data_IF_180969845610
#
_entry.id   IF_180969845610
#
_cell.length_a   1.000
_cell.length_b   1.000
_cell.length_c   1.000
_cell.angle_alpha   90.00
_cell.angle_beta   90.00
_cell.angle_gamma   90.00
#
_symmetry.space_group_name_H-M   'P 1'
#
loop_
_entity.id
_entity.type
_entity.pdbx_description
1 polymer ?
#
# COMPACT_ATOMS: atom_id res chain seq x y z
N UNK A 1 -4.65 -4.55 -1.24
CA UNK A 1 -4.48 -4.91 0.01
C UNK A 1 -5.35 -3.95 0.64
N UNK A 2 -5.26 -2.77 0.53
CA UNK A 2 -5.81 -1.59 1.27
C UNK A 2 -7.31 -2.06 1.06
N UNK A 3 -7.75 -2.32 0.24
CA UNK A 3 -9.37 -2.34 -0.20
C UNK A 3 -9.86 -3.67 0.15
N UNK A 4 -9.19 -4.89 0.30
CA UNK A 4 -9.19 -6.04 1.20
C UNK A 4 -9.83 -5.21 2.80
N UNK A 5 -9.02 -4.91 3.71
CA UNK A 5 -8.76 -3.79 4.57
C UNK A 5 -10.27 -3.05 4.70
N UNK A 6 -10.90 -2.38 3.79
CA UNK A 6 -11.86 -1.47 3.86
C UNK A 6 -13.44 -2.54 4.04
N UNK A 7 -12.94 -3.64 2.84
CA UNK A 7 -13.85 -4.30 2.70
C UNK A 7 -14.00 -5.40 4.13
N UNK A 8 -13.57 -5.58 4.70
CA UNK A 8 -13.29 -6.35 6.22
C UNK A 8 -14.13 -5.30 7.17
N UNK A 9 -13.99 -3.60 6.98
CA UNK A 9 -14.46 -3.25 7.76
C UNK A 9 -15.81 -2.59 7.54
N UNK A 10 -16.19 -2.24 6.31
CA UNK A 10 -17.23 -2.62 6.06
C UNK A 10 -18.26 -3.58 6.40
N UNK A 11 -17.63 -4.88 6.17
CA UNK A 11 -18.89 -6.11 6.19
C UNK A 11 -18.73 -6.27 8.06
N UNK A 12 -17.90 -5.30 8.76
CA UNK A 12 -17.77 -5.56 10.19
C UNK A 12 -18.75 -4.48 10.82
N UNK A 13 -18.61 -3.71 10.01
CA UNK A 13 -19.89 -2.37 11.04
C UNK A 13 -21.23 -2.28 10.37
N UNK A 14 -21.58 -2.68 8.73
CA UNK A 14 -22.68 -2.70 8.01
C UNK A 14 -23.20 -3.99 7.73
N UNK A 15 -24.52 -4.21 7.88
CA UNK A 15 -25.60 -5.10 6.99
C UNK A 15 -25.28 -5.63 5.96
N UNK A 16 -24.27 -5.28 5.51
CA UNK A 16 -23.70 -5.28 3.43
C UNK A 16 -23.36 -6.98 3.49
N UNK A 17 -24.31 -7.89 3.20
CA UNK A 17 -23.45 -8.97 3.24
C UNK A 17 -22.21 -9.77 1.92
N UNK A 18 -21.01 -9.44 2.29
CA UNK A 18 -20.10 -9.51 1.48
C UNK A 18 -19.36 -11.17 1.39
N UNK A 19 -19.61 -12.24 0.16
CA UNK A 19 -19.64 -13.14 0.04
C UNK A 19 -17.64 -13.51 0.79
N UNK A 20 -17.57 -14.69 1.29
CA UNK A 20 -16.43 -15.03 1.85
C UNK A 20 -15.35 -15.38 0.41
N UNK A 21 -16.14 -15.68 -1.06
CA UNK A 21 -15.42 -16.32 -1.89
C UNK A 21 -14.76 -14.90 -2.80
N UNK A 22 -15.37 -13.50 -2.33
CA UNK A 22 -15.18 -12.54 -2.79
C UNK A 22 -13.41 -11.96 -1.96
N UNK A 23 -13.14 -12.69 -0.59
CA UNK A 23 -11.72 -13.00 0.06
C UNK A 23 -10.99 -13.64 -0.42
N UNK A 24 -11.17 -14.76 -0.64
CA UNK A 24 -10.83 -15.53 -1.56
C UNK A 24 -9.92 -14.84 -3.11
N UNK A 25 -10.89 -14.69 -3.88
CA UNK A 25 -10.53 -13.99 -5.13
C UNK A 25 -9.52 -12.69 -5.08
N UNK A 26 -10.00 -11.81 -4.40
CA UNK A 26 -8.72 -10.90 -3.42
C UNK A 26 -7.52 -11.16 -2.70
N UNK A 27 -7.55 -12.34 -2.37
CA UNK A 27 -6.68 -12.89 -1.74
C UNK A 27 -5.54 -13.06 -2.83
N UNK A 28 -5.98 -13.93 -4.04
CA UNK A 28 -4.75 -14.67 -5.16
C UNK A 28 -5.28 -12.85 -5.41
N UNK A 29 -5.24 -12.46 -5.95
CA UNK A 29 -5.21 -11.38 -7.04
C UNK A 29 -3.96 -10.42 -6.23
N UNK A 30 -3.87 -9.93 -4.87
CA UNK A 30 -3.17 -9.38 -3.66
C UNK A 30 -1.93 -9.93 -4.05
N UNK A 31 -1.86 -11.71 -3.74
CA UNK A 31 -0.86 -12.56 -3.63
C UNK A 31 -0.10 -12.16 -4.50
N UNK A 32 -0.97 -12.31 -6.12
CA UNK A 32 0.29 -12.17 -7.66
C UNK A 32 0.93 -10.92 -7.59
N UNK A 33 0.07 -9.75 -7.46
CA UNK A 33 0.87 -8.61 -7.02
C UNK A 33 1.80 -8.29 -6.73
N UNK A 34 1.73 -8.60 -4.97
CA UNK A 34 2.78 -8.58 -4.35
C UNK A 34 4.28 -9.84 -5.04
N UNK A 35 3.65 -10.74 -5.18
CA UNK A 35 5.25 -11.46 -6.22
C UNK A 35 5.87 -10.38 -7.38
N UNK A 36 4.58 -9.56 -7.98
CA UNK A 36 5.10 -9.10 -9.08
C UNK A 36 6.23 -7.42 -8.53
N UNK A 37 5.65 -6.99 -7.55
CA UNK A 37 5.69 -6.23 -6.80
C UNK A 37 7.10 -6.20 -6.45
N UNK A 38 7.78 -7.69 -5.65
CA UNK A 38 9.27 -7.99 -5.04
C UNK A 38 10.20 -8.63 -6.69
N UNK A 39 9.49 -8.71 -7.62
CA UNK A 39 9.87 -8.73 -9.04
C UNK A 39 10.32 -7.84 -9.41
N UNK A 40 9.73 -6.58 -9.24
CA UNK A 40 9.86 -4.98 -10.26
C UNK A 40 11.10 -4.32 -8.87
N UNK A 41 10.90 -4.58 -7.61
CA UNK A 41 11.64 -4.20 -6.65
C UNK A 41 13.42 -4.88 -7.17
N UNK A 42 13.39 -5.87 -7.45
CA UNK A 42 14.42 -6.71 -8.21
C UNK A 42 15.55 -5.90 -9.45
N UNK A 43 14.00 -5.45 -10.16
CA UNK A 43 14.84 -4.69 -11.60
C UNK A 43 15.14 -4.07 -11.16
N UNK A 44 14.41 -2.98 -10.26
CA UNK A 44 14.86 -1.46 -9.77
C UNK A 44 16.53 -1.36 -9.05
N UNK A 45 16.44 -2.49 -8.39
CA UNK A 45 18.42 -2.81 -7.59
C UNK A 45 19.05 -3.27 -8.50
N UNK A 46 18.70 -3.94 -9.55
CA UNK A 46 19.56 -4.02 -10.60
C UNK A 46 20.12 -2.72 -11.79
N UNK A 47 18.60 -2.18 -11.81
CA UNK A 47 18.70 -1.07 -12.92
C UNK A 47 19.59 0.26 -12.28
N UNK A 48 19.83 -0.15 -10.78
CA UNK A 48 20.55 0.99 -9.97
C UNK A 48 21.77 0.80 -10.18
N UNK A 49 22.06 -0.75 -10.05
CA UNK A 49 23.27 -1.19 -9.97
C UNK A 49 24.01 -1.14 -11.46
N UNK A 50 23.64 -1.51 -12.23
CA UNK A 50 23.94 -1.85 -13.91
C UNK A 50 24.31 0.05 -14.18
N UNK A 51 23.98 0.93 -13.45
CA UNK A 51 24.06 2.06 -14.20
C UNK A 51 24.85 2.85 -13.47
N UNK A 52 26.24 3.06 -13.56
CA UNK A 52 27.32 3.39 -13.05
C UNK A 52 27.46 5.44 -13.38
N UNK A 53 26.50 5.80 -13.20
CA UNK A 53 26.65 6.99 -13.08
C UNK A 53 26.44 7.63 -11.36
N UNK A 54 26.22 9.26 -11.70
CA UNK A 54 26.83 9.72 -10.76
C UNK A 54 24.75 9.58 -9.77
N UNK A 55 24.02 9.18 -10.42
CA UNK A 55 22.83 9.24 -9.24
C UNK A 55 22.84 7.19 -8.68
N UNK A 56 24.09 6.28 -8.98
CA UNK A 56 23.96 5.17 -7.94
C UNK A 56 24.75 5.47 -6.90
N UNK A 57 25.26 6.73 -6.47
CA UNK A 57 25.69 7.40 -5.41
C UNK A 57 24.56 6.97 -4.45
N UNK A 58 23.15 7.97 -5.05
CA UNK A 58 21.98 8.20 -4.25
C UNK A 58 21.68 6.51 -3.79
N UNK A 59 21.58 5.20 -4.95
CA UNK A 59 20.99 4.68 -4.15
C UNK A 59 22.11 3.39 -3.64
N UNK A 60 23.46 3.64 -3.78
CA UNK A 60 24.24 2.92 -2.38
C UNK A 60 24.22 4.14 -1.11
N UNK A 61 23.64 5.06 -1.03
CA UNK A 61 23.67 5.55 0.23
C UNK A 61 22.17 5.44 0.58
N UNK A 62 20.93 4.43 0.10
CA UNK A 62 19.74 4.30 0.65
C UNK A 62 20.40 2.79 1.14
N UNK A 63 20.80 1.73 0.36
CA UNK A 63 21.16 0.26 0.84
C UNK A 63 21.90 -0.13 1.21
N UNK A 64 23.42 0.55 1.60
CA UNK A 64 24.65 0.26 2.25
C UNK A 64 24.89 1.67 3.49
N UNK A 65 24.41 2.62 3.13
CA UNK A 65 24.54 3.81 3.42
C UNK A 65 26.05 4.50 2.96
N UNK A 66 26.19 5.67 3.26
CA UNK A 66 27.64 6.61 3.07
C UNK A 66 27.94 6.97 3.84
N UNK A 67 29.49 6.17 4.09
CA UNK A 67 30.28 6.87 5.48
C UNK A 67 29.58 6.30 6.83
N UNK A 68 29.57 7.50 7.55
CA UNK A 68 28.98 7.37 9.56
C UNK A 68 27.41 7.48 8.69
N UNK A 69 26.51 7.84 7.96
CA UNK A 69 25.46 7.94 7.67
C UNK A 69 24.33 6.87 7.28
N UNK A 70 23.58 6.90 7.78
CA UNK A 70 23.11 4.83 7.70
C UNK A 70 21.83 5.36 8.16
N UNK A 71 21.02 6.11 8.51
CA UNK A 71 19.47 6.84 8.79
C UNK A 71 18.44 5.69 8.29
N UNK A 72 18.58 5.55 7.27
CA UNK A 72 17.55 5.18 6.05
C UNK A 72 17.90 3.88 6.08
N UNK A 73 18.78 3.03 5.85
CA UNK A 73 19.44 1.58 5.44
C UNK A 73 18.13 0.63 6.70
N UNK A 74 18.25 0.53 7.63
CA UNK A 74 17.27 -0.19 9.05
C UNK A 74 15.92 -0.27 7.92
N UNK A 75 15.28 0.95 7.27
CA UNK A 75 13.95 1.32 7.23
C UNK A 75 14.05 0.45 6.07
N UNK A 76 14.29 0.55 5.22
CA UNK A 76 14.68 -0.03 3.38
C UNK A 76 14.63 -1.57 4.24
N UNK A 77 16.12 -1.94 4.89
CA UNK A 77 15.72 -3.22 5.19
C UNK A 77 14.20 -4.07 5.37
N UNK A 78 14.07 -3.33 6.46
CA UNK A 78 12.75 -4.34 7.25
C UNK A 78 11.89 -3.94 6.53
N UNK A 79 11.83 -3.11 5.72
CA UNK A 79 10.33 -3.02 4.60
C UNK A 79 10.74 -4.56 3.82
N UNK A 80 11.55 -4.37 2.77
CA UNK A 80 12.04 -5.33 2.18
C UNK A 80 11.74 -6.73 2.88
N UNK A 81 12.28 -7.09 4.22
CA UNK A 81 12.18 -8.43 4.98
C UNK A 81 10.98 -8.46 5.21
N UNK A 82 9.95 -7.48 5.22
CA UNK A 82 8.55 -7.89 5.85
C UNK A 82 7.82 -8.10 4.51
N UNK A 83 8.02 -7.43 3.65
CA UNK A 83 7.78 -7.39 2.35
C UNK A 83 7.97 -8.88 1.52
N UNK A 84 9.09 -9.20 1.73
CA UNK A 84 9.15 -11.10 1.46
C UNK A 84 8.62 -11.69 2.29
N UNK A 85 8.43 -11.34 3.51
CA UNK A 85 8.14 -12.43 4.43
C UNK A 85 6.58 -12.62 4.26
N UNK A 86 5.82 -11.99 4.31
CA UNK A 86 4.41 -11.72 3.62
C UNK A 86 3.82 -12.08 2.81
N UNK A 87 4.89 -11.93 1.81
CA UNK A 87 4.63 -12.80 0.16
C UNK A 87 5.10 -13.81 0.35
N UNK A 88 5.77 -14.66 1.00
CA UNK A 88 5.97 -16.23 1.33
C UNK A 88 5.03 -16.32 1.96
N UNK A 89 4.45 -16.05 3.36
CA UNK A 89 3.21 -16.23 4.10
C UNK A 89 2.13 -16.57 3.06
N UNK A 90 1.61 -15.42 2.29
CA UNK A 90 0.76 -15.15 1.08
C UNK A 90 0.33 -15.88 0.06
N UNK A 91 1.48 -16.45 -0.27
CA UNK A 91 2.08 -17.60 -1.46
C UNK A 91 1.35 -19.14 -0.92
N UNK A 92 1.47 -19.10 0.00
CA UNK A 92 1.32 -20.58 0.50
C UNK A 92 -0.43 -20.48 1.35
N UNK A 93 -1.28 -21.28 0.42
CA UNK A 93 -2.75 -21.01 0.31
C UNK A 93 -3.20 -21.33 1.73
N UNK A 94 -2.48 -22.10 2.55
CA UNK A 94 -3.08 -22.63 3.93
C UNK A 94 -3.17 -21.45 4.87
N UNK A 95 -2.07 -20.78 4.71
CA UNK A 95 -2.07 -18.93 5.74
C UNK A 95 -3.08 -18.19 5.33
N UNK A 96 -3.30 -18.36 3.83
CA UNK A 96 -4.97 -17.65 3.11
C UNK A 96 -6.18 -17.48 3.69
N UNK A 97 -6.18 -19.06 4.09
CA UNK A 97 -7.25 -19.62 4.28
C UNK A 97 -7.81 -18.61 5.88
N UNK A 98 -7.12 -18.48 6.77
CA UNK A 98 -7.21 -17.90 7.84
C UNK A 98 -7.18 -16.63 8.15
N UNK A 99 -8.37 -16.09 8.49
CA UNK A 99 -8.91 -14.82 8.12
C UNK A 99 -8.08 -13.90 8.96
N UNK A 100 -7.40 -14.51 9.94
CA UNK A 100 -6.87 -13.56 11.03
C UNK A 100 -5.82 -13.63 10.71
N UNK A 101 -4.93 -14.40 9.65
CA UNK A 101 -3.32 -14.33 9.35
C UNK A 101 -3.47 -13.39 7.89
N UNK A 102 -4.30 -13.76 6.78
CA UNK A 102 -4.69 -12.97 5.72
C UNK A 102 -4.81 -11.12 5.97
N UNK A 103 -5.35 -11.35 6.92
CA UNK A 103 -5.48 -9.46 7.17
C UNK A 103 -4.57 -9.09 8.30
N UNK A 104 -3.92 -9.37 8.64
CA UNK A 104 -2.57 -9.41 9.51
C UNK A 104 -1.54 -9.08 8.38
N UNK A 105 -1.51 -9.97 7.39
CA UNK A 105 -1.01 -10.23 6.14
C UNK A 105 -0.80 -8.84 5.47
N UNK A 106 -2.08 -8.69 5.23
CA UNK A 106 -2.68 -7.46 4.50
C UNK A 106 -2.35 -6.22 4.98
N UNK A 107 -2.52 -6.03 6.19
CA UNK A 107 -1.39 -4.59 6.67
C UNK A 107 -0.24 -4.35 6.89
N UNK A 108 0.51 -5.60 7.10
CA UNK A 108 2.22 -5.67 7.05
C UNK A 108 2.40 -5.31 5.80
N UNK A 109 1.99 -6.07 4.69
CA UNK A 109 2.14 -5.84 3.17
C UNK A 109 2.01 -4.52 2.93
N UNK A 110 0.39 -3.52 3.25
CA UNK A 110 0.56 -2.36 2.80
C UNK A 110 1.48 -1.68 4.14
N UNK A 111 2.34 -1.16 4.68
CA UNK A 111 2.99 -0.63 5.83
C UNK A 111 4.16 -1.03 5.01
N UNK A 112 4.60 -2.11 4.46
CA UNK A 112 6.12 -2.49 3.61
C UNK A 112 6.47 -1.49 2.66
N UNK A 113 5.36 -2.30 1.86
CA UNK A 113 4.90 -0.87 0.69
C UNK A 113 5.32 0.29 0.72
N UNK A 114 4.37 0.92 1.63
CA UNK A 114 4.65 2.30 1.70
C UNK A 114 5.79 2.92 2.48
N UNK A 115 6.54 1.91 3.05
CA UNK A 115 7.37 2.24 3.38
C UNK A 115 8.59 2.43 2.17
N UNK A 116 9.00 1.36 1.44
CA UNK A 116 9.26 0.90 0.62
C UNK A 116 9.35 1.88 -0.56
N UNK A 117 8.23 2.48 -1.18
CA UNK A 117 8.33 3.22 -2.21
C UNK A 117 8.04 4.25 -1.92
N UNK A 118 7.56 4.44 -0.58
CA UNK A 118 7.56 6.46 0.06
C UNK A 118 8.85 6.82 0.42
N UNK A 119 9.63 6.00 0.82
CA UNK A 119 10.86 6.47 1.84
C UNK A 119 12.44 6.05 0.66
N UNK A 120 11.92 4.90 0.37
CA UNK A 120 12.71 4.31 -0.60
C UNK A 120 13.54 5.15 -2.54
N UNK A 121 11.50 5.54 -2.76
CA UNK A 121 11.90 6.41 -3.99
C UNK A 121 12.05 7.60 -3.72
N UNK A 122 11.36 8.23 -3.08
CA UNK A 122 11.33 9.82 -2.77
C UNK A 122 11.93 10.77 -2.24
N UNK A 123 13.20 9.39 -1.13
CA UNK A 123 14.23 10.41 -0.76
C UNK A 123 15.40 9.99 -1.47
N UNK A 124 15.72 9.02 -1.86
CA UNK A 124 17.17 9.13 -2.93
C UNK A 124 16.73 10.00 -4.22
N UNK A 125 16.08 10.48 -4.64
CA UNK A 125 15.24 11.43 -5.86
C UNK A 125 15.98 12.70 -4.84
N UNK A 126 16.17 13.05 -4.02
CA UNK A 126 16.56 14.56 -3.29
C UNK A 126 18.07 14.41 -2.55
N UNK A 127 18.38 13.13 -2.87
CA UNK A 127 20.01 13.20 -2.07
C UNK A 127 21.00 12.67 -3.26
N UNK A 128 21.92 12.95 -3.84
CA UNK A 128 22.60 14.13 -2.77
C UNK A 128 21.83 15.45 -3.39
N UNK A 129 22.28 16.64 -3.01
CA UNK A 129 21.66 17.55 -3.31
C UNK A 129 22.37 18.45 -4.59
N UNK A 130 21.78 19.12 -5.33
CA UNK A 130 22.52 19.57 -6.97
C UNK A 130 24.13 20.26 -6.02
N UNK A 131 24.21 20.20 -5.33
CA UNK A 131 25.48 20.97 -4.32
C UNK A 131 26.28 19.67 -4.02
N UNK A 132 25.96 18.57 -4.00
CA UNK A 132 27.14 17.30 -4.02
C UNK A 132 26.78 17.12 -2.00
N UNK A 133 26.07 17.87 -1.45
CA UNK A 133 26.16 17.59 -0.11
C UNK A 133 25.18 16.20 0.33
N UNK A 134 25.70 15.04 1.07
CA UNK A 134 24.99 14.55 2.06
C UNK A 134 24.36 14.68 3.09
N UNK A 135 23.40 15.04 3.22
CA UNK A 135 22.51 15.52 4.39
C UNK A 135 21.32 14.40 4.73
N UNK A 136 21.03 13.65 5.91
CA UNK A 136 20.89 12.94 6.86
C UNK A 136 19.54 13.25 6.76
N UNK A 137 18.51 12.19 6.36
CA UNK A 137 16.96 12.43 6.29
C UNK A 137 16.53 11.81 7.52
N UNK A 138 15.79 12.40 8.19
CA UNK A 138 14.74 11.90 9.23
C UNK A 138 13.54 12.63 9.42
N UNK A 139 12.53 11.70 9.00
CA UNK A 139 11.15 12.22 9.02
C UNK A 139 10.48 13.21 10.19
N UNK A 140 10.59 14.36 9.79
CA UNK A 140 10.05 15.46 10.82
C UNK A 140 8.52 14.99 11.22
N UNK A 141 8.41 15.93 12.55
CA UNK A 141 7.01 15.49 12.69
C UNK A 141 6.09 16.28 12.05
N UNK A 142 6.15 17.47 11.09
CA UNK A 142 5.38 18.01 10.27
C UNK A 142 5.09 17.52 8.96
N UNK A 143 6.31 16.60 8.73
CA UNK A 143 5.83 15.47 7.92
C UNK A 143 4.74 14.58 7.92
N UNK A 144 5.20 13.96 8.91
CA UNK A 144 4.42 13.12 9.32
C UNK A 144 2.91 13.75 9.76
N UNK A 145 2.67 14.41 10.18
CA UNK A 145 1.33 15.18 10.24
C UNK A 145 0.53 15.86 9.09
N UNK A 146 1.25 16.24 7.96
CA UNK A 146 1.17 16.07 6.74
C UNK A 146 0.47 15.02 6.05
N UNK A 147 1.82 14.01 6.16
CA UNK A 147 1.12 12.67 5.19
C UNK A 147 0.03 12.00 5.98
N UNK A 148 -0.29 12.06 7.41
CA UNK A 148 -1.38 11.44 8.36
C UNK A 148 -2.73 12.60 7.49
N UNK A 149 -2.42 13.80 7.63
CA UNK A 149 -4.04 14.64 6.86
C UNK A 149 -3.82 13.84 5.53
N UNK A 150 -3.07 13.60 4.89
CA UNK A 150 -3.45 13.87 3.44
C UNK A 150 -4.32 12.33 3.75
N UNK A 151 -3.82 11.27 4.72
CA UNK A 151 -4.45 9.74 4.72
C UNK A 151 -5.97 9.81 5.06
N UNK A 152 -5.87 11.06 6.44
CA UNK A 152 -7.25 11.42 6.75
C UNK A 152 -8.19 11.69 5.56
N UNK A 153 -8.29 12.61 4.76
CA UNK A 153 -8.57 13.37 4.04
C UNK A 153 -9.54 12.34 2.80
N UNK A 154 -8.47 11.31 2.24
CA UNK A 154 -8.64 10.30 1.76
C UNK A 154 -9.71 9.62 2.47
N UNK A 155 -9.66 8.91 3.15
CA UNK A 155 -10.80 8.53 4.47
C UNK A 155 -11.85 8.79 4.65
N UNK A 156 -11.97 10.19 4.44
CA UNK A 156 -13.34 11.26 4.36
C UNK A 156 -14.33 11.01 3.76
N UNK A 157 -13.52 11.27 2.71
CA UNK A 157 -13.72 11.19 1.07
C UNK A 157 -14.79 9.41 0.61
N UNK A 158 -13.81 8.69 0.76
CA UNK A 158 -13.68 7.72 1.13
C UNK A 158 -14.95 7.03 1.88
N UNK A 159 -15.13 7.39 3.22
CA UNK A 159 -16.29 7.35 3.91
C UNK A 159 -17.48 7.59 3.76
N UNK A 160 -17.39 9.47 2.98
CA UNK A 160 -18.97 10.07 2.54
C UNK A 160 -19.27 8.88 1.36
N UNK A 161 -18.50 8.61 0.63
CA UNK A 161 -18.93 8.03 -0.70
C UNK A 161 -18.82 6.35 -0.29
N UNK A 162 -18.97 5.67 0.64
CA UNK A 162 -19.23 4.36 1.22
C UNK A 162 -20.38 4.75 1.31
N UNK A 163 -20.67 5.96 2.25
CA UNK A 163 -21.89 6.02 3.04
C UNK A 163 -23.28 6.20 2.28
N UNK A 164 -23.12 6.36 1.21
CA UNK A 164 -24.20 6.71 0.12
C UNK A 164 -24.14 5.42 -0.81
N UNK A 165 -23.25 4.75 -1.25
CA UNK A 165 -23.02 3.67 -1.69
C UNK A 165 -24.17 2.10 -0.99
N UNK A 166 -23.30 2.23 -0.11
CA UNK A 166 -23.93 1.27 0.65
C UNK A 166 -25.85 0.90 0.27
N UNK A 167 -26.58 2.30 1.07
CA UNK A 167 -28.10 1.56 0.54
C UNK A 167 -28.53 1.69 -0.69
N UNK A 168 -28.12 2.20 -1.62
CA UNK A 168 -27.89 1.98 -3.15
C UNK A 168 -27.91 0.15 -3.31
N UNK A 169 -26.36 -0.24 -3.02
CA UNK A 169 -26.60 -1.63 -3.62
C UNK A 169 -27.50 -2.50 -2.36
N UNK A 170 -27.98 -2.21 -1.35
CA UNK A 170 -28.72 -2.76 -0.41
C UNK A 170 -30.05 -2.97 -1.25
N UNK A 171 -30.88 -1.89 -2.34
CA UNK A 171 -31.71 -1.66 -2.79
C UNK A 171 -32.95 -1.01 -1.73
N UNK A 172 -32.28 0.04 -0.78
CA UNK A 172 -33.19 0.87 -0.27
C UNK A 172 -33.34 2.08 -1.07
N UNK A 173 -32.38 2.21 -1.22
CA UNK A 173 -32.70 3.35 -2.66
C UNK A 173 -32.70 3.59 -4.00
N UNK A 174 -34.13 2.68 -4.13
CA UNK A 174 -34.46 2.28 -5.70
C UNK A 174 -35.01 3.62 -6.28
N UNK A 175 -34.99 4.16 -7.22
CA UNK A 175 -35.40 5.04 -8.10
C UNK A 175 -36.75 4.06 -8.46
N UNK A 176 -37.88 4.67 -8.04
CA UNK A 176 -39.02 4.38 -8.34
C UNK A 176 -39.28 4.76 -9.88
N UNK A 177 -39.35 3.96 -10.79
CA UNK A 177 -39.51 4.06 -11.88
C UNK A 177 -41.22 4.61 -11.95
N UNK A 178 -40.87 5.66 -12.22
CA UNK A 178 -42.05 6.65 -12.11
C UNK A 178 -42.63 5.99 -13.78
N UNK A 179 -43.92 4.60 -13.81
CA UNK A 179 -43.72 4.07 -14.93
C UNK A 179 -45.33 5.48 -15.04
N UNK A 180 -44.60 6.05 -16.23
CA UNK A 180 -44.87 6.94 -17.66
C UNK A 180 -45.95 6.42 -18.30
N UNK A 181 -47.33 6.35 -17.72
CA UNK A 181 -48.71 5.66 -17.82
C UNK A 181 -48.87 6.71 -19.18
N UNK A 182 -49.11 6.27 -20.17
CA UNK A 182 -48.90 7.30 -21.98
C UNK A 182 -50.57 7.30 -21.97
N UNK A 183 -51.16 6.21 -21.17
CA UNK A 183 -52.59 6.29 -21.85
C UNK A 183 -53.53 7.48 -20.32
N UNK A 184 -52.89 8.57 -20.25
CA UNK A 184 -54.03 9.72 -19.96
C UNK A 184 -54.11 10.79 -20.75
#
# INVERSE_FOLDING_TARGET
AFIALVLFFIKRYTKYHILPEIFDKLGVIITVAAQINLFLLGCEIFKEFYSNSHHALSAKYLFFGLGEHKALVPWIWTSITLNILTTAILTIHKFRKIPAVFFSCCVVLFMAIWVEKGLGLIVPGFIPSPQGQIVEYFPSLTEISITLGVISIGLIVMTCLVRVAIPIELGELNCQKRDFDWRK
#
